data_IF_332452116321
#
_entry.id   IF_332452116321
#
_cell.length_a   1.000
_cell.length_b   1.000
_cell.length_c   1.000
_cell.angle_alpha   90.00
_cell.angle_beta   90.00
_cell.angle_gamma   90.00
#
_symmetry.space_group_name_H-M   'P 1'
#
loop_
_entity.id
_entity.type
_entity.pdbx_description
1 polymer ?
#
# COMPACT_ATOMS: atom_id res chain seq x y z
N UNK A 1 56.27 30.44 -17.31
CA UNK A 1 55.67 29.54 -16.70
C UNK A 1 54.42 29.81 -16.48
N UNK A 2 53.46 29.13 -17.54
CA UNK A 2 52.00 29.56 -17.46
C UNK A 2 51.23 28.11 -17.80
N UNK A 3 50.90 28.45 -16.11
CA UNK A 3 49.94 27.20 -15.76
C UNK A 3 48.51 27.05 -16.05
N UNK A 4 48.37 25.87 -17.16
CA UNK A 4 47.16 25.39 -17.28
C UNK A 4 46.35 24.65 -16.65
N UNK A 5 45.81 25.12 -15.59
CA UNK A 5 44.71 24.15 -14.64
C UNK A 5 43.52 23.78 -15.21
N UNK A 6 43.95 22.56 -15.52
CA UNK A 6 42.59 21.63 -15.91
C UNK A 6 41.39 21.42 -15.31
N UNK A 7 40.33 22.14 -15.18
CA UNK A 7 39.41 21.79 -14.05
C UNK A 7 38.52 20.49 -14.65
N UNK A 8 38.53 19.70 -13.69
CA UNK A 8 37.62 18.14 -14.14
C UNK A 8 36.52 18.54 -13.74
N UNK A 9 35.68 18.82 -14.67
CA UNK A 9 34.54 18.83 -13.99
C UNK A 9 33.66 17.21 -13.81
N UNK A 10 33.89 17.38 -12.65
CA UNK A 10 32.90 16.21 -11.75
C UNK A 10 31.46 16.52 -12.29
N UNK A 11 30.99 15.08 -13.64
CA UNK A 11 29.68 14.59 -13.92
C UNK A 11 29.15 13.81 -12.44
N UNK A 12 28.71 14.88 -11.70
CA UNK A 12 27.41 13.88 -10.83
C UNK A 12 26.84 13.53 -11.64
N UNK A 13 26.57 12.13 -12.62
CA UNK A 13 25.40 11.39 -12.79
C UNK A 13 24.94 11.43 -11.57
N UNK A 14 24.06 12.16 -10.85
CA UNK A 14 22.84 11.47 -10.31
C UNK A 14 21.69 10.99 -10.72
N UNK A 15 22.14 9.76 -10.96
CA UNK A 15 21.34 8.78 -11.40
C UNK A 15 19.79 8.82 -10.19
N UNK A 16 19.13 9.79 -10.07
CA UNK A 16 18.21 9.97 -9.52
C UNK A 16 17.37 8.74 -10.19
N UNK A 17 17.28 7.87 -9.07
CA UNK A 17 16.59 6.73 -8.93
C UNK A 17 14.98 7.15 -8.61
N UNK A 18 14.24 7.46 -9.67
CA UNK A 18 12.50 7.67 -9.30
C UNK A 18 11.99 6.63 -9.13
N UNK A 19 12.09 6.69 -7.82
CA UNK A 19 11.50 5.77 -6.35
C UNK A 19 10.03 6.43 -6.44
N UNK A 20 8.98 5.74 -7.21
CA UNK A 20 7.65 6.33 -7.12
C UNK A 20 7.19 7.56 -8.03
N UNK A 21 6.94 6.48 -9.13
CA UNK A 21 6.72 7.42 -10.26
C UNK A 21 4.98 6.82 -10.56
N UNK A 22 4.53 7.81 -12.08
CA UNK A 22 3.10 7.55 -12.42
C UNK A 22 3.19 6.08 -12.48
N UNK A 23 2.07 5.34 -12.57
CA UNK A 23 2.32 3.51 -13.14
C UNK A 23 1.18 3.70 -13.93
N UNK A 24 1.35 2.62 -14.97
CA UNK A 24 -0.05 2.57 -15.65
C UNK A 24 -1.10 1.72 -14.85
N UNK A 25 -2.61 2.30 -15.10
CA UNK A 25 -3.69 1.86 -14.94
C UNK A 25 -5.07 1.98 -15.03
N UNK A 26 -5.79 1.77 -14.73
CA UNK A 26 -7.36 1.40 -15.15
C UNK A 26 -7.51 2.24 -13.36
N UNK A 27 -8.54 3.46 -13.81
CA UNK A 27 -9.63 3.97 -12.28
C UNK A 27 -10.74 4.07 -12.78
N UNK A 28 -11.19 2.92 -11.88
CA UNK A 28 -12.82 2.77 -12.39
C UNK A 28 -13.10 4.32 -11.26
N UNK A 29 -14.33 5.03 -11.45
CA UNK A 29 -15.54 6.28 -10.67
C UNK A 29 -16.27 5.05 -10.40
N UNK A 30 -16.78 5.89 -9.09
CA UNK A 30 -18.40 5.17 -8.47
C UNK A 30 -19.24 5.99 -9.65
N UNK A 31 -19.15 6.51 -10.34
CA UNK A 31 -20.17 7.09 -11.48
C UNK A 31 -20.02 6.09 -13.07
N UNK A 32 -19.38 5.26 -12.52
CA UNK A 32 -19.06 4.36 -13.91
C UNK A 32 -18.02 4.72 -14.88
N UNK A 33 -17.55 5.68 -15.13
CA UNK A 33 -16.44 6.39 -15.85
C UNK A 33 -14.84 5.62 -15.78
N UNK A 34 -14.58 4.87 -16.55
CA UNK A 34 -13.30 3.61 -16.64
C UNK A 34 -12.43 4.76 -17.24
N UNK A 35 -11.13 4.95 -16.43
CA UNK A 35 -10.11 6.13 -17.36
C UNK A 35 -8.78 5.11 -17.36
N UNK A 36 -8.28 4.83 -18.23
CA UNK A 36 -6.88 4.18 -18.91
C UNK A 36 -5.74 5.31 -19.27
N UNK A 37 -4.73 5.11 -18.15
CA UNK A 37 -3.64 5.93 -18.73
C UNK A 37 -2.85 5.31 -17.61
N UNK A 38 -2.32 6.47 -16.55
CA UNK A 38 -1.20 6.46 -15.84
C UNK A 38 -1.68 6.97 -14.17
N UNK A 39 -1.71 6.34 -13.21
CA UNK A 39 -2.22 6.79 -11.44
C UNK A 39 -0.67 6.88 -10.47
N UNK A 40 -1.16 7.70 -9.74
CA UNK A 40 -0.56 7.36 -8.58
C UNK A 40 -0.99 7.56 -7.26
N UNK A 41 -0.74 7.18 -6.28
CA UNK A 41 -1.30 7.78 -5.20
C UNK A 41 -0.08 8.70 -4.34
N UNK A 42 -0.53 9.35 -3.52
CA UNK A 42 0.23 10.09 -2.78
C UNK A 42 0.60 9.50 -1.25
N UNK A 43 1.75 9.69 -1.25
CA UNK A 43 1.83 9.34 0.58
C UNK A 43 1.39 10.11 1.25
N UNK A 44 0.82 8.95 2.56
CA UNK A 44 0.07 9.59 4.08
C UNK A 44 0.82 9.03 5.06
N UNK A 45 1.05 10.51 6.39
CA UNK A 45 1.77 10.24 7.17
C UNK A 45 1.34 9.30 7.95
N UNK A 46 1.84 8.41 8.81
CA UNK A 46 1.67 7.32 9.57
C UNK A 46 0.48 8.18 10.96
N UNK A 47 0.92 9.63 11.56
CA UNK A 47 0.87 10.35 12.42
C UNK A 47 -0.27 11.29 12.11
N UNK A 48 0.31 12.08 10.94
CA UNK A 48 -0.23 13.58 10.40
C UNK A 48 -0.96 13.09 9.17
N UNK A 49 -2.62 12.56 9.12
CA UNK A 49 -3.27 12.87 8.16
C UNK A 49 -4.42 13.93 8.83
N UNK A 50 -3.64 14.96 8.56
CA UNK A 50 -4.66 16.20 8.57
C UNK A 50 -5.93 16.30 8.15
N UNK A 51 -6.55 15.32 8.25
CA UNK A 51 -7.81 15.70 8.18
C UNK A 51 -8.03 15.58 5.80
N UNK A 52 -7.12 15.84 5.21
CA UNK A 52 -7.32 15.62 3.71
C UNK A 52 -7.43 14.19 3.15
N UNK A 53 -8.86 14.23 2.58
CA UNK A 53 -9.05 13.23 2.02
C UNK A 53 -7.96 12.85 1.08
N UNK A 54 -7.90 11.57 0.45
CA UNK A 54 -6.78 11.06 -0.12
C UNK A 54 -7.21 11.34 -1.50
N UNK A 55 -6.16 11.31 -2.26
CA UNK A 55 -6.99 11.31 -3.45
C UNK A 55 -5.83 10.33 -4.80
N UNK A 56 -6.20 10.21 -5.79
CA UNK A 56 -5.42 9.33 -7.10
C UNK A 56 -5.30 10.42 -7.72
N UNK A 57 -4.14 10.48 -8.30
CA UNK A 57 -3.62 11.52 -9.33
C UNK A 57 -3.66 10.81 -10.41
N UNK A 58 -4.32 11.42 -11.31
CA UNK A 58 -4.16 10.52 -13.23
C UNK A 58 -3.92 11.20 -13.99
N UNK A 59 -3.44 10.21 -15.23
CA UNK A 59 -2.70 11.30 -16.69
C UNK A 59 -3.45 10.36 -17.93
N UNK A 60 -3.63 10.76 -18.60
CA UNK A 60 -4.02 9.63 -20.13
C UNK A 60 -2.64 9.44 -20.15
N UNK A 61 -1.57 10.36 -20.23
CA UNK A 61 -0.25 9.83 -21.04
C UNK A 61 0.99 10.75 -19.98
N UNK A 62 2.14 10.48 -20.37
CA UNK A 62 2.95 11.33 -19.78
C UNK A 62 3.16 13.08 -19.18
N UNK A 63 2.37 13.28 -20.36
CA UNK A 63 3.04 14.95 -20.47
C UNK A 63 1.38 15.54 -20.97
N UNK A 64 0.37 14.55 -20.36
CA UNK A 64 -1.05 15.06 -20.21
C UNK A 64 -1.35 15.66 -19.25
N UNK A 65 -2.00 16.94 -19.23
CA UNK A 65 -2.71 17.31 -18.05
C UNK A 65 -3.09 16.56 -16.47
N UNK A 66 -2.48 16.89 -15.73
CA UNK A 66 -3.33 15.36 -14.40
C UNK A 66 -4.37 15.92 -13.75
N UNK A 67 -5.23 15.12 -13.86
CA UNK A 67 -6.73 15.22 -12.86
C UNK A 67 -6.49 15.01 -11.65
N UNK A 68 -7.38 14.88 -10.77
CA UNK A 68 -7.02 14.18 -9.25
C UNK A 68 -8.47 13.67 -9.35
N UNK A 69 -8.79 12.85 -8.49
CA UNK A 69 -10.24 12.25 -8.07
C UNK A 69 -9.92 12.00 -7.00
N UNK A 70 -10.68 12.53 -5.61
CA UNK A 70 -11.19 12.27 -4.33
C UNK A 70 -11.36 10.71 -3.88
N UNK A 71 -11.25 9.97 -2.83
CA UNK A 71 -11.17 8.76 -2.65
C UNK A 71 -13.09 8.51 -2.97
N UNK A 72 -13.58 8.92 -2.29
CA UNK A 72 -15.15 9.08 -2.22
C UNK A 72 -15.42 8.70 -3.63
N UNK A 73 -14.67 9.41 -5.01
CA UNK A 73 -14.98 9.47 -6.47
C UNK A 73 -14.93 8.25 -7.02
N UNK A 74 -14.17 7.31 -6.18
CA UNK A 74 -12.96 6.30 -7.09
C UNK A 74 -14.05 5.03 -6.29
N UNK A 75 -14.03 4.00 -7.58
CA UNK A 75 -14.30 2.94 -6.96
C UNK A 75 -13.25 1.86 -6.73
N UNK A 76 -12.46 1.56 -7.56
CA UNK A 76 -11.02 1.24 -7.58
C UNK A 76 -9.84 1.63 -8.50
N UNK A 77 -8.75 0.74 -8.20
CA UNK A 77 -7.42 1.73 -9.03
C UNK A 77 -7.25 -0.11 -9.52
N UNK A 78 -6.63 -0.44 -10.82
CA UNK A 78 -6.07 -1.69 -11.20
C UNK A 78 -4.63 -1.06 -11.55
N UNK A 79 -3.40 -1.41 -11.15
CA UNK A 79 -2.52 -1.11 -11.31
C UNK A 79 -2.00 -1.97 -11.81
N UNK A 80 -1.06 -1.70 -12.82
CA UNK A 80 -0.25 -2.80 -14.03
C UNK A 80 1.19 -2.32 -13.54
N UNK A 81 1.53 -3.93 -12.76
CA UNK A 81 2.85 -3.06 -11.77
C UNK A 81 4.19 -4.31 -12.84
N UNK A 82 5.45 -3.66 -13.63
CA UNK A 82 6.30 -4.06 -13.81
C UNK A 82 7.29 -4.31 -13.10
N UNK A 83 7.59 -5.78 -12.45
CA UNK A 83 8.70 -5.97 -11.83
C UNK A 83 9.99 -7.43 -12.20
N UNK A 84 11.17 -7.40 -11.84
CA UNK A 84 12.13 -8.42 -11.83
C UNK A 84 12.16 -9.22 -10.88
N UNK A 85 11.97 -10.30 -11.49
CA UNK A 85 12.18 -11.97 -10.13
C UNK A 85 13.43 -12.68 -10.81
N UNK A 86 13.92 -12.71 -9.94
CA UNK A 86 14.83 -14.18 -10.40
C UNK A 86 14.92 -15.28 -10.25
N UNK A 87 14.70 -15.91 -11.52
CA UNK A 87 14.61 -17.32 -11.73
C UNK A 87 15.62 -18.25 -12.43
N UNK A 88 15.68 -19.66 -11.93
CA UNK A 88 17.16 -19.83 -12.19
C UNK A 88 18.36 -19.24 -11.96
N UNK A 89 18.77 -18.37 -11.35
CA UNK A 89 19.62 -17.21 -11.57
C UNK A 89 19.65 -15.84 -12.18
N UNK A 90 18.51 -16.02 -13.56
CA UNK A 90 18.21 -14.66 -14.39
C UNK A 90 17.59 -14.08 -13.71
N UNK A 91 17.43 -12.63 -14.29
CA UNK A 91 16.42 -11.74 -14.21
C UNK A 91 15.31 -11.64 -14.75
N UNK A 92 14.41 -12.10 -15.17
CA UNK A 92 12.90 -11.94 -15.56
C UNK A 92 11.82 -11.04 -15.54
N UNK A 93 11.82 -9.65 -16.48
CA UNK A 93 10.65 -8.77 -16.20
C UNK A 93 9.36 -9.97 -16.55
N UNK A 94 8.69 -9.46 -15.08
CA UNK A 94 7.22 -9.89 -15.20
C UNK A 94 5.95 -8.70 -14.69
N UNK A 95 4.92 -8.70 -14.91
CA UNK A 95 3.95 -7.92 -14.83
C UNK A 95 2.75 -8.66 -14.12
N UNK A 96 2.06 -8.07 -13.13
CA UNK A 96 1.04 -8.30 -12.39
C UNK A 96 -0.06 -6.98 -12.08
N UNK A 97 -1.16 -6.94 -12.42
CA UNK A 97 -1.93 -6.30 -11.79
C UNK A 97 -2.52 -6.53 -10.17
N UNK A 98 -2.06 -5.38 -9.58
CA UNK A 98 -2.74 -5.29 -8.13
C UNK A 98 -3.81 -3.85 -8.12
N UNK A 99 -4.70 -4.71 -6.99
CA UNK A 99 -6.12 -3.93 -6.98
C UNK A 99 -6.02 -3.13 -5.92
N UNK A 100 -6.07 -2.03 -5.97
CA UNK A 100 -6.73 -1.16 -4.88
C UNK A 100 -7.91 -0.15 -4.96
N UNK A 101 -8.34 -0.53 -3.61
CA UNK A 101 -9.75 0.04 -3.20
C UNK A 101 -9.66 1.11 -1.91
N UNK A 102 -10.95 2.00 -2.25
CA UNK A 102 -11.20 2.58 -0.70
C UNK A 102 -11.71 1.65 0.60
N UNK A 103 -10.76 2.12 1.42
CA UNK A 103 -11.62 1.29 3.01
C UNK A 103 -12.17 1.94 3.63
N UNK A 104 -12.85 1.58 4.31
CA UNK A 104 -13.67 2.52 5.65
C UNK A 104 -12.44 2.05 6.92
N UNK A 105 -12.11 3.20 7.64
CA UNK A 105 -11.27 3.18 8.45
C UNK A 105 -11.93 3.57 10.09
N UNK A 106 -11.98 3.03 10.87
CA UNK A 106 -12.64 3.41 12.22
C UNK A 106 -11.26 4.06 13.01
N UNK A 107 -11.53 5.37 13.50
CA UNK A 107 -10.80 5.91 14.77
C UNK A 107 -11.49 5.84 15.94
N UNK A 108 -10.75 5.42 16.71
CA UNK A 108 -11.42 4.98 18.45
C UNK A 108 -11.79 6.83 18.98
N UNK A 109 -10.96 7.68 18.05
CA UNK A 109 -11.01 8.82 18.88
C UNK A 109 -11.48 10.11 17.87
N UNK A 110 -11.51 9.84 16.37
CA UNK A 110 -11.88 10.78 15.36
C UNK A 110 -12.54 10.54 14.47
N UNK A 111 -13.47 11.37 13.43
CA UNK A 111 -14.52 10.09 12.35
C UNK A 111 -13.67 8.89 11.85
N UNK A 112 -14.56 8.43 11.09
CA UNK A 112 -14.16 7.17 10.13
C UNK A 112 -13.46 8.13 8.72
N UNK A 113 -13.00 7.41 8.56
CA UNK A 113 -12.06 7.84 6.79
C UNK A 113 -11.78 7.10 6.02
N UNK A 114 -12.06 6.95 5.01
CA UNK A 114 -11.21 6.09 3.90
C UNK A 114 -9.77 6.43 3.44
N UNK A 115 -9.11 5.13 3.21
CA UNK A 115 -7.56 4.69 2.96
C UNK A 115 -7.53 4.63 1.60
N UNK A 116 -7.00 4.76 0.34
CA UNK A 116 -6.81 3.85 -0.77
C UNK A 116 -5.50 2.61 0.08
N UNK A 117 -6.21 1.22 0.11
CA UNK A 117 -5.50 0.06 0.46
C UNK A 117 -5.47 -1.12 -0.95
N UNK A 118 -4.27 -1.65 -0.85
CA UNK A 118 -4.24 -2.57 -1.61
C UNK A 118 -5.33 -4.17 -1.52
N UNK A 119 -5.73 -4.42 -2.01
CA UNK A 119 -6.87 -6.05 -1.89
C UNK A 119 -5.17 -7.21 -1.84
N UNK A 120 -5.30 -7.45 -1.04
CA UNK A 120 -4.60 -8.60 -0.82
C UNK A 120 -4.79 -10.36 -0.84
N UNK A 121 -6.34 -10.24 -0.35
CA UNK A 121 -6.97 -11.18 -0.26
C UNK A 121 -8.88 -10.70 0.13
N UNK A 122 -9.92 -11.18 -1.30
CA UNK A 122 -11.21 -10.82 -0.87
C UNK A 122 -12.26 -11.68 -0.69
N UNK A 123 -13.09 -11.44 0.06
CA UNK A 123 -14.04 -12.68 0.80
C UNK A 123 -14.60 -12.01 2.04
N UNK A 124 -15.97 -13.37 2.80
CA UNK A 124 -15.99 -13.14 3.94
C UNK A 124 -15.47 -12.12 4.85
N UNK A 125 -14.14 -12.66 4.95
CA UNK A 125 -13.17 -11.72 5.68
C UNK A 125 -12.00 -11.12 4.77
N UNK A 126 -11.64 -9.90 4.26
CA UNK A 126 -10.59 -9.25 3.41
C UNK A 126 -9.75 -8.90 4.35
N UNK A 127 -8.47 -8.90 3.21
CA UNK A 127 -7.04 -9.05 3.83
C UNK A 127 -6.20 -7.80 3.01
N UNK A 128 -6.09 -6.03 3.53
CA UNK A 128 -5.74 -5.18 2.85
C UNK A 128 -4.29 -4.52 3.31
N UNK A 129 -3.51 -4.35 2.04
CA UNK A 129 -2.16 -3.82 2.59
C UNK A 129 -2.18 -2.20 2.46
N UNK A 130 -1.17 -1.90 3.13
CA UNK A 130 -1.26 -0.13 3.00
C UNK A 130 0.61 0.16 3.65
N UNK A 131 1.12 1.15 2.99
CA UNK A 131 2.57 1.69 3.18
C UNK A 131 2.00 3.28 3.52
N UNK A 132 2.60 3.48 5.08
CA UNK A 132 2.80 5.10 5.12
C UNK A 132 4.01 5.54 5.67
N UNK A 133 4.06 6.69 5.58
CA UNK A 133 5.38 7.32 6.26
C UNK A 133 5.31 7.06 7.95
N UNK A 134 6.32 6.43 8.42
CA UNK A 134 6.47 6.70 9.89
C UNK A 134 7.31 7.60 9.96
N UNK A 135 6.65 8.66 10.83
CA UNK A 135 7.26 9.66 11.80
C UNK A 135 8.31 9.55 12.26
N UNK A 136 9.76 8.71 12.15
CA UNK A 136 10.65 8.36 13.04
C UNK A 136 11.27 10.19 12.92
N UNK A 137 11.45 10.65 14.14
CA UNK A 137 11.45 12.29 14.22
C UNK A 137 12.52 12.60 13.79
N UNK A 138 13.37 12.93 12.52
CA UNK A 138 13.94 13.01 11.75
C UNK A 138 13.09 14.57 10.98
N UNK A 139 13.38 15.99 11.29
CA UNK A 139 12.98 16.60 10.68
C UNK A 139 14.04 17.05 9.63
N UNK A 140 13.97 16.19 8.51
CA UNK A 140 14.74 17.00 7.54
C UNK A 140 14.25 18.25 6.97
N UNK A 141 14.50 19.06 7.24
CA UNK A 141 13.95 20.24 6.60
C UNK A 141 14.63 20.31 5.12
N UNK A 142 14.18 20.21 4.08
CA UNK A 142 15.12 20.56 2.90
C UNK A 142 14.47 19.64 1.61
N UNK A 143 13.26 18.86 1.67
CA UNK A 143 12.97 18.07 0.70
C UNK A 143 11.55 18.40 0.69
N UNK A 144 11.38 19.68 -0.02
CA UNK A 144 9.69 19.58 -0.73
C UNK A 144 9.18 18.53 -1.67
N UNK A 145 8.88 17.46 -1.56
CA UNK A 145 8.20 16.44 -1.74
C UNK A 145 7.35 15.65 -0.85
N UNK A 146 6.31 15.44 -0.99
CA UNK A 146 5.47 14.73 -0.63
C UNK A 146 5.65 13.10 -1.55
N UNK A 147 6.66 12.58 -0.74
CA UNK A 147 7.09 11.24 -1.15
C UNK A 147 5.72 10.02 -1.58
N UNK A 148 5.76 9.56 -3.06
CA UNK A 148 4.60 8.84 -3.36
C UNK A 148 4.52 7.39 -2.52
N UNK A 149 3.71 6.97 -2.28
CA UNK A 149 3.67 5.36 -2.42
C UNK A 149 4.33 4.63 -3.24
N UNK A 150 4.98 3.36 -2.61
CA UNK A 150 5.28 1.89 -3.99
C UNK A 150 4.00 1.69 -4.08
N UNK A 151 3.93 1.70 -5.28
CA UNK A 151 2.31 1.16 -5.83
C UNK A 151 2.93 -0.32 -5.95
N UNK A 152 4.22 -1.01 -6.63
CA UNK A 152 4.44 -2.21 -6.06
C UNK A 152 5.35 -2.15 -5.25
N UNK A 153 5.08 -3.14 -4.13
CA UNK A 153 5.60 -3.34 -3.06
C UNK A 153 5.86 -4.86 -3.46
N UNK A 154 7.32 -5.31 -3.56
CA UNK A 154 7.87 -6.64 -4.10
C UNK A 154 6.80 -7.96 -3.12
N UNK A 155 6.78 -7.64 -2.01
CA UNK A 155 5.79 -9.03 -1.24
C UNK A 155 4.76 -7.99 -0.55
N UNK A 156 3.58 -8.02 -0.45
CA UNK A 156 2.13 -7.37 0.18
C UNK A 156 2.79 -7.42 1.41
N UNK A 157 3.57 -8.50 2.12
CA UNK A 157 4.07 -8.31 3.32
C UNK A 157 4.53 -7.47 4.18
N UNK A 158 5.72 -7.02 3.45
CA UNK A 158 6.40 -5.44 3.09
C UNK A 158 5.64 -4.22 3.62
N UNK A 159 3.99 -4.23 3.58
CA UNK A 159 3.39 -3.35 4.36
C UNK A 159 3.49 -3.18 5.73
N UNK A 160 3.35 -1.89 5.75
CA UNK A 160 3.67 -1.57 7.23
C UNK A 160 2.56 -1.63 8.08
N UNK A 161 1.50 -1.17 7.71
CA UNK A 161 0.05 -1.43 8.24
C UNK A 161 -0.73 -2.54 7.28
N UNK A 162 -1.39 -3.54 7.99
CA UNK A 162 -2.21 -4.72 7.53
C UNK A 162 -3.43 -4.67 8.10
N UNK A 163 -5.02 -4.64 7.61
CA UNK A 163 -5.93 -4.53 7.62
C UNK A 163 -6.81 -5.55 7.47
N UNK A 164 -7.61 -6.09 7.99
CA UNK A 164 -8.90 -7.05 8.04
C UNK A 164 -10.40 -6.36 8.05
N UNK A 165 -10.71 -7.30 7.31
CA UNK A 165 -12.52 -6.42 7.45
C UNK A 165 -13.29 -7.27 6.61
N UNK A 166 -13.98 -7.61 7.74
CA UNK A 166 -15.55 -7.98 7.39
C UNK A 166 -16.45 -7.42 6.35
N UNK A 167 -17.44 -8.34 5.54
CA UNK A 167 -18.33 -7.66 4.72
C UNK A 167 -19.06 -6.70 5.69
N UNK A 168 -19.32 -5.89 4.82
CA UNK A 168 -20.23 -4.38 5.77
C UNK A 168 -19.34 -3.89 7.13
N UNK A 169 -18.02 -4.21 7.61
CA UNK A 169 -17.99 -3.48 8.88
C UNK A 169 -16.90 -2.57 8.43
N UNK A 170 -16.10 -1.80 9.38
CA UNK A 170 -15.00 -1.24 8.67
C UNK A 170 -13.73 -2.16 9.07
N UNK A 171 -12.73 -1.72 8.55
CA UNK A 171 -11.04 -2.31 8.94
C UNK A 171 -10.57 -2.22 9.97
N UNK A 172 -10.05 -3.20 10.24
CA UNK A 172 -9.53 -3.20 11.72
C UNK A 172 -7.79 -3.75 11.85
N UNK A 173 -7.25 -2.79 12.36
CA UNK A 173 -5.66 -3.20 12.53
C UNK A 173 -5.16 -3.87 12.96
N UNK A 174 -4.47 -5.14 12.04
CA UNK A 174 -4.23 -6.13 12.40
C UNK A 174 -2.56 -6.30 12.56
N UNK A 175 -2.37 -5.56 11.69
CA UNK A 175 -0.05 -4.93 12.04
C UNK A 175 -0.07 -4.39 11.91
N UNK A 176 0.51 -3.92 12.62
CA UNK A 176 1.60 -2.52 12.78
C UNK A 176 2.31 -1.92 13.49
N UNK A 177 3.68 -1.27 13.83
CA UNK A 177 4.73 -1.50 14.37
C UNK A 177 4.47 -1.16 15.66
N UNK A 178 3.51 0.35 15.96
CA UNK A 178 2.88 0.97 17.09
C UNK A 178 2.66 0.55 17.74
N UNK A 179 1.73 -1.22 17.72
CA UNK A 179 0.55 -1.80 18.20
C UNK A 179 1.15 -2.67 19.53
N UNK A 180 0.36 -1.93 20.32
CA UNK A 180 0.87 -2.76 21.96
C UNK A 180 0.67 -4.21 22.54
N UNK A 181 -0.55 -4.33 22.05
CA UNK A 181 -0.97 -6.21 21.55
C UNK A 181 -0.07 -7.05 20.76
N UNK A 182 0.55 -7.61 21.25
CA UNK A 182 1.20 -8.84 20.16
C UNK A 182 0.25 -9.37 18.76
N UNK A 183 0.52 -9.74 17.93
CA UNK A 183 0.03 -9.78 16.36
C UNK A 183 -1.19 -11.25 16.82
N UNK A 184 -0.12 -11.98 17.16
CA UNK A 184 -0.97 -13.41 17.35
C UNK A 184 -2.29 -13.22 18.15
N UNK A 185 -2.28 -12.39 19.07
CA UNK A 185 -3.36 -12.26 20.63
C UNK A 185 -4.48 -11.58 19.68
N UNK A 186 -3.97 -10.53 18.39
CA UNK A 186 -4.89 -9.43 18.25
C UNK A 186 -6.04 -10.81 17.00
N UNK A 187 -5.11 -11.37 16.44
CA UNK A 187 -5.83 -12.45 15.27
C UNK A 187 -6.48 -13.44 16.00
N UNK A 188 -6.10 -13.61 16.88
CA UNK A 188 -6.14 -14.96 17.49
C UNK A 188 -8.10 -14.12 17.98
N UNK A 189 -8.10 -12.99 19.06
CA UNK A 189 -9.13 -11.82 19.23
C UNK A 189 -9.96 -11.70 17.86
N UNK A 190 -10.04 -11.14 16.83
CA UNK A 190 -10.42 -11.14 15.84
C UNK A 190 -10.89 -12.25 15.38
N UNK A 191 -10.72 -13.66 14.88
CA UNK A 191 -10.93 -14.82 14.90
C UNK A 191 -11.70 -15.41 15.56
N UNK A 192 -11.79 -15.08 16.54
CA UNK A 192 -12.70 -16.25 17.83
C UNK A 192 -13.81 -17.23 17.37
N UNK A 193 -14.69 -16.36 16.38
CA UNK A 193 -15.78 -17.37 15.70
C UNK A 193 -14.85 -18.67 15.03
N UNK A 194 -13.84 -18.60 14.60
CA UNK A 194 -13.82 -19.89 13.90
C UNK A 194 -12.81 -20.74 14.35
N UNK A 195 -13.14 -21.72 15.38
CA UNK A 195 -12.67 -22.48 16.33
C UNK A 195 -11.25 -23.83 15.83
N UNK A 196 -11.80 -23.96 14.91
CA UNK A 196 -11.09 -24.59 13.39
C UNK A 196 -9.40 -24.12 13.36
N UNK A 197 -9.80 -22.07 13.18
CA UNK A 197 -8.59 -21.72 13.09
C UNK A 197 -7.67 -21.43 14.01
N UNK A 198 -8.68 -21.01 15.28
CA UNK A 198 -7.81 -20.52 16.57
C UNK A 198 -6.85 -22.32 16.96
N UNK A 199 -7.78 -23.58 17.24
CA UNK A 199 -6.56 -24.78 16.94
C UNK A 199 -5.56 -24.24 15.91
N UNK A 200 -5.72 -24.14 14.98
CA UNK A 200 -4.31 -23.87 13.84
C UNK A 200 -3.47 -22.72 14.85
N UNK A 201 -3.83 -21.90 15.34
CA UNK A 201 -3.07 -20.45 15.67
C UNK A 201 -2.49 -21.24 16.71
N UNK A 202 -2.94 -21.57 18.01
CA UNK A 202 -2.54 -22.65 19.07
C UNK A 202 -1.22 -23.38 18.83
N UNK A 203 0.12 -22.90 19.44
CA UNK A 203 1.65 -23.86 18.99
C UNK A 203 2.12 -23.41 17.71
N UNK A 204 1.76 -22.16 16.82
CA UNK A 204 2.40 -22.08 15.69
C UNK A 204 3.02 -20.59 16.12
N UNK A 205 4.17 -19.93 15.69
CA UNK A 205 4.97 -18.63 15.42
C UNK A 205 4.28 -18.23 14.51
N UNK A 206 3.41 -17.35 14.49
CA UNK A 206 2.76 -16.69 13.39
C UNK A 206 4.02 -15.10 12.92
N UNK A 207 3.85 -15.44 11.32
CA UNK A 207 4.42 -14.21 11.13
C UNK A 207 3.61 -13.50 10.37
N UNK A 208 3.84 -11.87 9.81
CA UNK A 208 3.38 -11.21 9.13
C UNK A 208 2.89 -11.69 7.44
N UNK A 209 3.42 -12.69 7.14
CA UNK A 209 3.41 -13.41 5.77
C UNK A 209 2.47 -14.56 6.09
N UNK A 210 2.43 -14.92 7.43
CA UNK A 210 1.41 -16.15 7.43
C UNK A 210 -0.30 -15.50 7.80
N UNK A 211 -0.21 -14.23 7.57
CA UNK A 211 -2.00 -13.21 7.33
C UNK A 211 -2.59 -13.86 6.23
N UNK A 212 -1.66 -14.04 5.15
CA UNK A 212 -2.59 -14.42 3.92
C UNK A 212 -3.61 -15.83 4.03
N UNK A 213 -2.40 -16.68 4.74
CA UNK A 213 -2.89 -17.93 4.99
C UNK A 213 -4.16 -18.08 5.71
N UNK A 214 -3.96 -17.05 6.99
CA UNK A 214 -5.26 -17.33 7.50
C UNK A 214 -6.06 -16.56 7.34
N UNK A 215 -6.13 -15.78 6.39
CA UNK A 215 -7.11 -15.24 5.68
C UNK A 215 -8.23 -16.06 5.13
N UNK A 216 -7.25 -16.38 4.14
CA UNK A 216 -8.10 -17.88 3.17
C UNK A 216 -8.68 -18.66 3.59
N UNK A 217 -7.46 -19.23 4.66
CA UNK A 217 -8.55 -20.70 5.57
C UNK A 217 -9.54 -19.79 5.83
N UNK A 218 -9.94 -18.62 6.68
CA UNK A 218 -10.94 -18.33 7.27
C UNK A 218 -12.08 -18.33 6.31
N UNK A 219 -12.06 -17.76 5.39
CA UNK A 219 -12.85 -17.78 3.96
C UNK A 219 -13.33 -18.98 3.28
N UNK A 220 -12.27 -19.65 3.70
CA UNK A 220 -12.46 -20.96 3.26
C UNK A 220 -13.25 -22.31 4.41
N UNK A 221 -12.95 -21.98 5.53
CA UNK A 221 -13.87 -23.11 6.29
C UNK A 221 -14.66 -22.41 7.32
N UNK A 222 -15.15 -20.92 7.45
CA UNK A 222 -15.81 -20.23 8.39
C UNK A 222 -16.68 -19.16 8.24
N UNK A 223 -16.06 -18.28 7.34
CA UNK A 223 -16.36 -17.32 6.12
C UNK A 223 -18.10 -17.57 5.28
#
# INVERSE_FOLDING_TARGET
MRSILFIVGFLFSSVVYSQYSWTPAVVTLKNGSVLSGEAKIPQVGAAFNFGGTEKVRFRTERKSKKQKYKIQEVDNILFTVTFKERVNGERIEKTKVETYAPVLIRKRKRNDYLGFMQEVVVGGVSLYGRTVTQNNGGWMAGAGGSVAVPIFIGNWSQHNQLWVCREGEEAELINHVSLFKGFKKRAAEYFEDCPSLITKLEGRDLKKSDLKEIVEFYNANCG
#
